data_IF_896035774933
#
_entry.id   IF_896035774933
#
_cell.length_a   1.000
_cell.length_b   1.000
_cell.length_c   1.000
_cell.angle_alpha   90.00
_cell.angle_beta   90.00
_cell.angle_gamma   90.00
#
_symmetry.space_group_name_H-M   'P 1'
#
loop_
_entity.id
_entity.type
_entity.pdbx_description
1 polymer ?
#
# COMPACT_ATOMS: atom_id res chain seq x y z
N UNK A 1 5.78 33.59 -6.80
CA UNK A 1 5.33 32.40 -7.63
C UNK A 1 4.02 32.31 -8.38
N UNK A 2 3.65 33.03 -9.80
CA UNK A 2 2.17 33.17 -9.88
C UNK A 2 1.96 32.19 -10.42
N UNK A 3 0.60 31.22 -10.18
CA UNK A 3 0.48 29.83 -10.57
C UNK A 3 -0.34 30.32 -12.36
N UNK A 4 0.48 29.23 -13.50
CA UNK A 4 0.06 29.28 -14.42
C UNK A 4 -1.59 29.79 -15.10
N UNK A 5 -1.67 30.39 -15.97
CA UNK A 5 -3.28 30.74 -16.10
C UNK A 5 -3.76 30.03 -17.09
N UNK A 6 -4.86 29.86 -17.27
CA UNK A 6 -6.00 28.83 -18.58
C UNK A 6 -5.56 29.33 -19.55
N UNK A 7 -4.90 30.26 -19.79
CA UNK A 7 -3.90 31.13 -21.32
C UNK A 7 -2.49 30.16 -21.15
N UNK A 8 -1.97 29.58 -20.42
CA UNK A 8 -0.64 28.59 -21.17
C UNK A 8 -1.03 27.19 -21.60
N UNK A 9 -1.92 27.01 -21.21
CA UNK A 9 -2.40 25.52 -21.79
C UNK A 9 -3.41 25.48 -23.26
N UNK A 10 -3.58 26.31 -23.83
CA UNK A 10 -4.35 26.28 -24.86
C UNK A 10 -4.07 25.16 -26.15
N UNK A 11 -2.97 24.40 -25.95
CA UNK A 11 -2.19 23.72 -27.18
C UNK A 11 -1.99 22.25 -26.80
N UNK A 12 -2.66 22.62 -25.58
CA UNK A 12 -3.22 20.73 -24.91
C UNK A 12 -4.46 20.03 -25.37
N UNK A 13 -5.12 20.69 -26.37
CA UNK A 13 -6.36 19.71 -26.95
C UNK A 13 -5.59 19.79 -27.98
N UNK A 14 -4.23 20.25 -28.90
CA UNK A 14 -4.12 20.39 -30.53
C UNK A 14 -2.87 19.02 -30.17
N UNK A 15 -2.49 18.45 -28.82
CA UNK A 15 -1.45 17.56 -29.02
C UNK A 15 -2.10 16.02 -29.60
N UNK A 16 -1.87 15.40 -29.96
CA UNK A 16 -1.98 13.93 -30.25
C UNK A 16 -2.59 13.46 -28.95
N UNK A 17 -3.57 12.13 -28.78
CA UNK A 17 -4.33 11.65 -27.63
C UNK A 17 -2.99 10.85 -26.80
N UNK A 18 -1.56 10.51 -27.35
CA UNK A 18 -1.53 9.69 -26.54
C UNK A 18 -0.51 10.94 -26.13
N UNK A 19 0.31 11.61 -26.23
CA UNK A 19 0.64 12.93 -25.58
C UNK A 19 -0.35 13.36 -24.10
N UNK A 20 -1.62 13.64 -24.93
CA UNK A 20 -2.34 13.92 -23.81
C UNK A 20 -3.07 13.50 -22.23
N UNK A 21 -2.52 11.68 -22.78
CA UNK A 21 -2.57 11.09 -22.10
C UNK A 21 -1.43 11.10 -21.04
N UNK A 22 -0.44 10.46 -21.67
CA UNK A 22 1.10 11.01 -20.99
C UNK A 22 1.10 11.61 -19.85
N UNK A 23 0.36 13.49 -20.11
CA UNK A 23 0.57 13.83 -19.66
C UNK A 23 -0.63 13.85 -18.61
N UNK A 24 -1.40 13.57 -18.76
CA UNK A 24 -2.10 12.87 -17.59
C UNK A 24 -1.82 12.05 -16.43
N UNK A 25 -1.03 10.82 -17.01
CA UNK A 25 -0.32 9.77 -16.51
C UNK A 25 0.73 10.65 -15.10
N UNK A 26 1.51 11.45 -16.32
CA UNK A 26 2.67 12.38 -15.31
C UNK A 26 1.91 12.73 -14.26
N UNK A 27 0.59 13.38 -14.23
CA UNK A 27 -0.06 13.66 -12.80
C UNK A 27 -0.20 13.11 -11.98
N UNK A 28 -0.30 11.78 -12.22
CA UNK A 28 -0.78 10.73 -10.91
C UNK A 28 -0.15 10.51 -9.57
N UNK A 29 -0.12 10.30 -8.45
CA UNK A 29 0.52 10.16 -7.53
C UNK A 29 1.50 8.92 -7.35
N UNK A 30 2.86 9.00 -7.11
CA UNK A 30 3.76 7.99 -7.07
C UNK A 30 3.24 6.57 -6.56
N UNK A 31 3.74 5.62 -6.14
CA UNK A 31 3.13 4.57 -5.59
C UNK A 31 3.26 5.13 -3.95
N UNK A 32 1.94 4.77 -3.23
CA UNK A 32 1.58 5.21 -2.11
C UNK A 32 1.74 3.91 -1.17
N UNK A 33 2.05 3.88 -0.01
CA UNK A 33 1.43 3.14 1.19
C UNK A 33 0.19 3.25 1.67
N UNK A 34 -0.48 2.57 1.71
CA UNK A 34 -1.70 2.34 2.08
C UNK A 34 -2.11 1.95 3.41
N UNK A 35 -2.35 2.46 4.56
CA UNK A 35 -2.15 1.91 6.14
C UNK A 35 -3.72 1.31 6.64
N UNK A 36 -3.64 0.57 7.52
CA UNK A 36 -4.73 0.81 8.38
C UNK A 36 -4.50 1.59 9.80
N UNK A 37 -5.50 2.20 10.02
CA UNK A 37 -5.14 3.42 10.91
C UNK A 37 -6.96 3.14 12.12
N UNK A 38 -7.03 3.40 13.67
CA UNK A 38 -7.89 3.54 14.78
C UNK A 38 -8.50 5.07 13.73
N UNK A 39 -9.73 4.69 14.23
CA UNK A 39 -10.52 6.15 13.87
C UNK A 39 -11.85 6.00 14.77
N UNK A 40 -12.13 7.52 15.70
CA UNK A 40 -12.43 7.05 16.69
C UNK A 40 -13.83 8.56 16.19
N UNK A 41 -15.16 7.97 16.16
CA UNK A 41 -16.10 9.12 16.23
C UNK A 41 -16.56 9.49 17.34
N UNK A 42 -16.29 10.80 17.93
CA UNK A 42 -16.80 11.24 19.50
C UNK A 42 -17.89 11.98 19.31
N UNK A 43 -19.03 11.58 19.74
CA UNK A 43 -20.27 12.69 19.64
C UNK A 43 -20.90 12.48 21.53
N UNK A 44 -21.84 13.73 21.81
CA UNK A 44 -22.06 13.83 23.27
C UNK A 44 -22.14 13.06 23.79
N UNK A 45 -22.57 11.72 23.60
CA UNK A 45 -22.95 10.84 24.21
C UNK A 45 -22.69 9.42 23.83
N UNK A 46 -21.96 9.34 22.33
CA UNK A 46 -21.48 8.08 21.94
C UNK A 46 -20.09 7.91 21.64
N UNK A 47 -19.14 7.21 21.94
CA UNK A 47 -18.07 6.89 21.50
C UNK A 47 -18.09 5.68 20.57
N UNK A 48 -17.30 5.46 19.68
CA UNK A 48 -17.17 4.22 18.88
C UNK A 48 -15.67 4.86 17.97
N UNK A 49 -15.32 3.35 18.00
CA UNK A 49 -13.53 3.11 17.61
C UNK A 49 -13.96 2.19 16.38
N UNK A 50 -13.11 2.13 15.01
CA UNK A 50 -13.26 1.70 14.07
C UNK A 50 -11.94 1.45 13.47
N UNK A 51 -11.76 0.50 12.77
CA UNK A 51 -10.47 0.47 12.10
C UNK A 51 -10.94 0.87 10.32
N UNK A 52 -9.97 1.78 9.88
CA UNK A 52 -10.07 2.07 8.43
C UNK A 52 -9.04 2.03 8.18
N UNK A 53 -8.69 1.87 6.34
CA UNK A 53 -7.92 2.20 5.26
C UNK A 53 -7.42 3.34 5.01
N UNK A 54 -6.22 4.09 5.21
CA UNK A 54 -6.26 5.57 4.38
C UNK A 54 -4.91 5.19 3.81
N UNK A 55 -4.20 6.09 2.72
CA UNK A 55 -3.02 6.72 2.48
C UNK A 55 -1.99 6.86 3.69
N UNK A 56 -0.89 6.47 3.63
CA UNK A 56 0.09 7.05 4.74
C UNK A 56 0.99 8.06 4.13
N UNK A 57 1.18 8.04 2.49
CA UNK A 57 2.39 8.59 2.02
C UNK A 57 3.17 8.26 1.05
N UNK A 58 3.81 8.40 0.30
CA UNK A 58 4.65 7.66 -0.62
C UNK A 58 5.08 6.77 -0.17
N UNK A 59 5.51 5.91 -0.83
CA UNK A 59 6.73 4.53 -0.40
C UNK A 59 8.01 5.09 0.13
N UNK A 60 8.65 6.17 -0.90
CA UNK A 60 10.08 6.58 -0.69
C UNK A 60 10.06 7.43 0.81
N UNK A 61 9.11 8.18 0.94
CA UNK A 61 9.12 8.72 2.37
C UNK A 61 8.19 7.16 3.42
N UNK A 62 7.94 6.97 3.35
CA UNK A 62 6.97 5.57 4.14
C UNK A 62 8.56 4.93 4.72
N UNK A 63 9.68 4.35 3.73
CA UNK A 63 10.55 3.27 3.68
C UNK A 63 11.34 4.16 4.72
N UNK A 64 11.41 5.46 4.33
CA UNK A 64 12.65 6.63 5.47
C UNK A 64 12.06 6.92 6.78
N UNK A 65 10.58 6.31 7.16
CA UNK A 65 10.33 6.59 8.40
C UNK A 65 10.05 5.27 8.92
N UNK A 66 10.77 5.71 10.18
CA UNK A 66 10.35 4.01 11.38
C UNK A 66 9.31 3.73 11.44
N UNK A 67 8.85 2.49 10.60
CA UNK A 67 7.31 2.11 10.70
C UNK A 67 7.30 0.86 11.23
N UNK A 68 7.97 0.57 12.14
CA UNK A 68 8.30 -0.53 12.40
C UNK A 68 7.27 -0.28 14.07
N UNK A 69 7.32 0.46 14.27
CA UNK A 69 7.12 1.31 15.56
C UNK A 69 5.81 2.09 15.51
N UNK A 70 5.40 1.97 14.74
CA UNK A 70 4.21 3.21 14.20
C UNK A 70 3.06 2.88 14.17
N UNK A 71 2.50 3.33 15.49
CA UNK A 71 1.02 2.98 16.29
C UNK A 71 -0.32 3.23 15.38
N UNK A 72 -1.24 3.05 14.98
CA UNK A 72 -2.31 3.07 14.42
C UNK A 72 -3.14 4.04 14.58
N UNK A 73 -2.89 4.98 15.79
CA UNK A 73 -3.36 6.19 16.12
C UNK A 73 -2.64 7.10 15.34
N UNK A 74 -1.19 7.31 14.47
CA UNK A 74 -0.72 7.86 14.17
C UNK A 74 -1.64 8.67 13.65
N UNK A 75 -0.74 10.22 12.63
CA UNK A 75 -1.27 10.43 11.37
C UNK A 75 -0.64 10.40 10.35
N UNK A 76 -1.03 10.44 9.24
CA UNK A 76 -0.20 9.93 8.22
C UNK A 76 0.63 11.11 7.52
N UNK A 77 2.06 10.04 7.32
CA UNK A 77 3.00 10.83 7.20
C UNK A 77 3.58 11.75 5.69
N UNK A 78 2.49 11.81 5.04
CA UNK A 78 2.00 12.87 4.01
C UNK A 78 0.50 12.72 3.70
N UNK A 79 0.14 13.83 3.36
CA UNK A 79 -1.67 13.87 3.00
C UNK A 79 -1.51 13.41 1.65
N UNK A 80 -1.67 12.66 0.92
CA UNK A 80 -1.98 12.12 -0.28
C UNK A 80 -3.33 12.43 -1.25
N UNK A 81 -3.41 13.89 -1.93
CA UNK A 81 -4.79 13.69 -2.56
C UNK A 81 -5.09 12.95 -3.53
N UNK A 82 -6.45 12.69 -4.18
CA UNK A 82 -7.00 11.99 -5.05
C UNK A 82 -6.23 12.67 -6.47
N UNK A 83 -6.12 11.11 -7.52
CA UNK A 83 -5.41 12.04 -8.72
C UNK A 83 -5.98 12.92 -8.92
N UNK A 84 -5.23 14.19 -9.23
CA UNK A 84 -6.19 15.68 -10.24
C UNK A 84 -6.37 15.45 -11.03
N UNK A 85 -5.68 14.44 -11.89
CA UNK A 85 -6.77 13.89 -13.72
C UNK A 85 -8.07 13.82 -13.38
N UNK A 86 -8.42 13.30 -11.71
CA UNK A 86 -10.12 12.88 -11.83
C UNK A 86 -11.01 14.09 -12.08
N UNK A 87 -10.56 15.07 -11.75
CA UNK A 87 -11.07 16.26 -11.77
C UNK A 87 -11.06 17.59 -12.89
N UNK A 88 -10.20 17.28 -13.98
CA UNK A 88 -9.76 18.11 -14.66
C UNK A 88 -10.86 18.47 -16.21
N UNK A 89 -10.95 17.16 -17.10
CA UNK A 89 -11.91 16.76 -17.87
C UNK A 89 -12.28 15.44 -18.20
N UNK A 90 -12.94 14.89 -19.00
CA UNK A 90 -13.58 13.94 -19.09
C UNK A 90 -12.67 12.84 -20.04
N UNK A 91 -12.24 13.10 -20.98
CA UNK A 91 -10.85 12.23 -20.98
C UNK A 91 -9.93 12.22 -19.77
N UNK A 92 -9.51 12.82 -19.37
CA UNK A 92 -8.41 12.57 -18.11
C UNK A 92 -8.99 11.51 -17.08
N UNK A 93 -10.21 12.42 -16.79
CA UNK A 93 -11.82 11.50 -15.78
C UNK A 93 -11.60 9.35 -16.08
N UNK A 94 -11.51 9.61 -17.58
CA UNK A 94 -12.18 8.36 -17.83
C UNK A 94 -11.06 7.41 -18.54
N UNK A 95 -9.42 7.57 -18.25
CA UNK A 95 -8.07 7.22 -18.44
C UNK A 95 -7.99 6.90 -17.00
N UNK A 96 -8.09 7.97 -16.12
CA UNK A 96 -7.62 7.49 -14.58
C UNK A 96 -8.53 6.56 -14.40
N UNK A 97 -9.58 6.37 -14.55
CA UNK A 97 -10.78 5.49 -13.55
C UNK A 97 -10.32 3.84 -14.69
N UNK A 98 -9.42 3.92 -14.99
CA UNK A 98 -8.96 2.91 -16.18
C UNK A 98 -7.85 1.90 -15.04
N UNK A 99 -6.96 3.03 -14.07
CA UNK A 99 -6.32 2.55 -13.54
C UNK A 99 -6.16 2.71 -12.19
N UNK A 100 -7.20 3.77 -11.68
CA UNK A 100 -7.44 3.54 -10.49
C UNK A 100 -9.21 3.33 -10.11
N UNK A 101 -8.81 2.27 -8.66
CA UNK A 101 -10.17 2.36 -8.15
C UNK A 101 -10.60 2.84 -6.86
N UNK A 102 -11.85 3.31 -6.78
CA UNK A 102 -12.60 3.76 -5.80
C UNK A 102 -12.47 3.06 -4.33
N UNK A 103 -11.90 2.63 -3.28
CA UNK A 103 -12.29 2.63 -1.97
C UNK A 103 -13.00 2.88 -1.18
N UNK A 104 -14.13 2.45 -1.13
CA UNK A 104 -15.36 3.44 -0.23
C UNK A 104 -15.58 2.17 1.18
N UNK A 105 -15.36 3.09 2.39
CA UNK A 105 -15.67 2.49 3.77
C UNK A 105 -17.47 3.08 4.07
N UNK A 106 -17.65 2.08 3.94
CA UNK A 106 -19.55 2.24 4.52
C UNK A 106 -19.83 3.38 5.18
N UNK A 107 -19.16 3.50 6.13
CA UNK A 107 -19.41 4.22 7.61
C UNK A 107 -19.10 5.46 7.62
N UNK A 108 -17.92 5.51 6.89
CA UNK A 108 -16.92 7.06 6.73
C UNK A 108 -15.92 7.57 5.51
N UNK A 109 -16.36 9.21 5.22
CA UNK A 109 -15.69 9.30 4.02
C UNK A 109 -14.19 9.45 4.21
N UNK A 110 -13.82 9.49 5.38
CA UNK A 110 -12.12 9.38 6.00
C UNK A 110 -11.45 8.57 5.20
N UNK A 111 -12.23 7.25 5.11
CA UNK A 111 -11.66 5.65 5.19
C UNK A 111 -11.46 5.63 3.68
N UNK A 112 -12.44 6.44 2.96
CA UNK A 112 -12.71 6.19 1.50
C UNK A 112 -11.79 7.18 0.54
N UNK A 113 -11.13 6.50 -0.51
CA UNK A 113 -10.17 7.28 -1.52
C UNK A 113 -9.90 6.12 -2.92
N UNK A 114 -9.26 7.00 -3.77
CA UNK A 114 -9.02 6.31 -4.80
C UNK A 114 -7.43 5.61 -5.23
N UNK A 115 -7.07 4.39 -5.33
CA UNK A 115 -5.75 4.22 -5.17
C UNK A 115 -5.60 3.05 -6.77
N UNK A 116 -4.16 3.01 -6.86
CA UNK A 116 -3.97 2.08 -7.69
C UNK A 116 -3.85 0.29 -7.79
N UNK A 117 -4.33 -0.50 -8.07
CA UNK A 117 -4.26 -2.07 -7.45
C UNK A 117 -2.62 -2.62 -7.52
N UNK A 118 -2.20 -2.25 -8.62
CA UNK A 118 -0.73 -2.50 -8.98
C UNK A 118 0.18 -1.53 -8.48
N UNK A 119 0.29 -0.85 -7.87
CA UNK A 119 0.96 0.20 -7.85
C UNK A 119 0.94 0.21 -6.52
N UNK A 120 -0.25 1.17 -5.43
CA UNK A 120 -0.21 1.50 -4.25
C UNK A 120 -0.04 -0.24 -3.64
N UNK A 121 0.42 -0.03 -2.41
CA UNK A 121 1.07 -0.92 -1.80
C UNK A 121 0.21 -1.11 -0.35
N UNK A 122 -0.56 -2.06 0.16
CA UNK A 122 -1.07 -2.36 1.36
C UNK A 122 -0.65 -2.46 2.28
N UNK A 123 -0.21 -1.73 3.18
CA UNK A 123 0.88 -2.46 4.48
C UNK A 123 -0.32 -2.85 5.96
N UNK A 124 0.49 -4.10 6.34
CA UNK A 124 -0.39 -4.62 7.39
C UNK A 124 1.21 -5.21 7.94
N UNK A 125 1.28 -4.14 9.75
CA UNK A 125 1.82 -4.15 10.45
C UNK A 125 1.54 -5.52 11.59
N UNK A 126 2.09 -6.37 12.07
CA UNK A 126 1.86 -6.71 13.02
C UNK A 126 0.74 -6.34 14.23
N UNK A 127 1.04 -5.26 14.65
CA UNK A 127 0.05 -4.68 15.57
C UNK A 127 -1.69 -4.79 15.20
N UNK A 128 -1.61 -4.53 13.75
CA UNK A 128 -3.01 -5.04 12.62
C UNK A 128 -3.23 -6.54 13.48
N UNK A 129 -2.69 -7.08 12.40
CA UNK A 129 -2.63 -8.31 12.34
C UNK A 129 -2.79 -9.31 13.57
N UNK A 130 -2.31 -9.12 14.66
CA UNK A 130 -2.32 -9.57 16.30
C UNK A 130 -4.02 -9.15 16.94
N UNK A 131 -4.61 -8.34 15.85
CA UNK A 131 -5.77 -7.98 16.42
C UNK A 131 -6.97 -8.12 15.60
N UNK A 132 -7.62 -9.65 16.07
CA UNK A 132 -8.79 -10.29 14.71
C UNK A 132 -10.01 -9.13 15.04
N UNK A 133 -10.10 -8.24 15.95
CA UNK A 133 -11.44 -7.11 15.76
C UNK A 133 -10.90 -6.44 14.58
N UNK A 134 -9.55 -5.83 14.39
CA UNK A 134 -9.40 -4.36 13.59
C UNK A 134 -9.22 -5.36 11.64
N UNK A 135 -9.41 -7.07 11.53
CA UNK A 135 -9.40 -7.54 10.50
C UNK A 135 -10.58 -7.87 10.33
N UNK A 136 -11.68 -8.03 11.28
CA UNK A 136 -13.20 -8.00 11.13
C UNK A 136 -13.94 -7.00 10.63
N UNK A 137 -12.72 -5.26 11.24
CA UNK A 137 -13.53 -4.06 10.82
C UNK A 137 -13.58 -3.72 9.21
N UNK A 138 -12.26 -4.12 8.91
CA UNK A 138 -11.90 -4.14 7.24
C UNK A 138 -12.78 -4.69 6.78
N UNK A 139 -13.11 -5.79 7.33
CA UNK A 139 -13.65 -6.96 6.29
C UNK A 139 -15.30 -6.62 6.81
N UNK A 140 -16.25 -5.80 7.26
CA UNK A 140 -17.20 -5.22 7.56
C UNK A 140 -17.14 -4.23 7.09
N UNK A 141 -16.46 -3.57 6.94
CA UNK A 141 -16.68 -1.94 6.33
C UNK A 141 -16.30 -1.72 4.75
N UNK A 142 -15.23 -2.65 4.43
CA UNK A 142 -14.89 -2.79 3.15
C UNK A 142 -15.10 -4.07 2.30
N UNK A 143 -15.61 -4.74 2.96
CA UNK A 143 -16.61 -6.34 1.79
C UNK A 143 -14.88 -6.31 0.92
N UNK A 144 -15.94 -7.30 0.06
CA UNK A 144 -15.17 -7.55 -1.21
C UNK A 144 -14.01 -6.37 -2.08
N UNK A 145 -14.04 -5.31 -1.11
CA UNK A 145 -13.48 -4.46 -2.15
C UNK A 145 -11.94 -4.57 -1.84
N UNK A 146 -11.63 -5.51 -0.34
CA UNK A 146 -10.27 -5.50 -0.15
C UNK A 146 -9.48 -6.49 -1.45
N UNK A 147 -10.23 -7.43 -1.81
CA UNK A 147 -9.69 -8.10 -3.31
C UNK A 147 -9.24 -7.72 -4.46
N UNK A 148 -9.01 -6.09 -3.96
CA UNK A 148 -8.60 -5.10 -5.51
C UNK A 148 -7.09 -5.09 -4.91
N UNK A 149 -6.66 -5.29 -3.49
CA UNK A 149 -5.34 -4.77 -3.49
C UNK A 149 -4.81 -6.23 -4.37
N UNK A 150 -3.14 -6.22 -4.76
CA UNK A 150 -2.91 -6.85 -5.34
C UNK A 150 -1.09 -6.68 -5.01
N UNK A 151 -1.17 -5.64 -4.26
CA UNK A 151 0.57 -5.50 -3.81
C UNK A 151 0.32 -5.04 -2.64
N UNK A 152 1.35 -6.36 -1.31
CA UNK A 152 0.98 -5.79 0.14
C UNK A 152 2.92 -5.87 0.66
N UNK A 153 2.71 -4.67 1.25
CA UNK A 153 3.99 -4.09 2.14
C UNK A 153 4.17 -4.63 3.63
N UNK A 154 5.09 -6.15 4.00
CA UNK A 154 5.29 -6.56 4.94
C UNK A 154 6.72 -6.30 5.57
N UNK A 155 6.51 -6.03 7.16
CA UNK A 155 8.10 -6.11 7.70
C UNK A 155 8.72 -7.86 7.71
N UNK A 156 9.85 -8.01 7.91
CA UNK A 156 10.52 -9.39 7.70
C UNK A 156 10.29 -9.85 8.98
N UNK A 157 10.34 -9.10 10.10
CA UNK A 157 9.92 -9.55 11.30
C UNK A 157 8.69 -10.11 11.80
N UNK A 158 8.10 -9.46 10.98
CA UNK A 158 6.28 -9.64 11.25
C UNK A 158 6.01 -10.49 10.28
N UNK A 159 6.56 -10.98 9.20
CA UNK A 159 6.24 -12.18 8.22
C UNK A 159 7.39 -13.45 8.69
N UNK A 160 7.99 -13.31 9.41
CA UNK A 160 8.79 -14.13 10.41
C UNK A 160 7.74 -14.61 11.63
N UNK A 161 7.13 -14.06 12.33
CA UNK A 161 6.73 -14.31 13.44
C UNK A 161 5.57 -15.74 13.66
N UNK A 162 4.51 -15.51 12.57
CA UNK A 162 3.12 -16.21 12.29
C UNK A 162 3.76 -17.39 11.56
N UNK A 163 5.17 -17.48 10.52
CA UNK A 163 5.18 -18.37 9.29
C UNK A 163 4.64 -17.63 8.09
N UNK A 164 5.20 -17.54 7.24
CA UNK A 164 4.35 -17.08 5.71
C UNK A 164 3.58 -17.82 5.87
N UNK A 165 3.09 -18.65 5.71
CA UNK A 165 1.72 -19.85 5.38
C UNK A 165 0.97 -18.90 6.40
N UNK A 166 1.32 -18.84 7.65
CA UNK A 166 -0.15 -18.80 8.76
C UNK A 166 0.05 -17.12 8.71
N UNK A 167 0.85 -16.18 8.02
CA UNK A 167 0.88 -14.98 8.19
C UNK A 167 -0.27 -14.78 6.89
N UNK A 168 0.05 -15.32 5.80
CA UNK A 168 -0.63 -15.09 4.44
C UNK A 168 -2.36 -15.91 4.56
N UNK A 169 -2.47 -17.21 5.58
CA UNK A 169 -3.80 -17.42 5.79
C UNK A 169 -4.50 -16.76 6.70
N UNK A 170 -4.04 -15.97 7.77
CA UNK A 170 -4.78 -15.26 9.15
C UNK A 170 -5.19 -14.11 8.65
N UNK A 171 -4.16 -13.27 7.77
CA UNK A 171 -4.12 -12.03 7.98
C UNK A 171 -4.46 -11.65 6.34
N UNK A 172 -3.65 -12.23 5.37
CA UNK A 172 -3.60 -11.60 3.77
C UNK A 172 -5.12 -12.08 3.40
N UNK A 173 -5.66 -13.17 4.08
CA UNK A 173 -6.98 -14.27 3.12
C UNK A 173 -8.02 -13.38 2.35
N UNK A 174 -8.28 -12.27 3.20
CA UNK A 174 -9.34 -11.15 2.61
C UNK A 174 -8.96 -10.25 1.64
N UNK A 175 -7.73 -10.73 0.83
CA UNK A 175 -7.09 -9.95 0.04
C UNK A 175 -7.26 -10.81 -1.34
N UNK A 176 -7.54 -12.10 -1.28
CA UNK A 176 -7.70 -12.90 -2.09
C UNK A 176 -6.39 -13.42 -3.11
N UNK A 177 -6.16 -13.52 -4.32
CA UNK A 177 -5.00 -13.29 -4.93
C UNK A 177 -4.37 -12.44 -5.41
N UNK A 178 -2.87 -12.10 -4.10
CA UNK A 178 -2.03 -10.89 -4.64
C UNK A 178 -1.55 -11.34 -5.74
N UNK A 179 -1.03 -10.00 -6.54
CA UNK A 179 -0.15 -10.07 -7.46
C UNK A 179 1.69 -10.49 -6.92
N UNK A 180 1.58 -9.38 -5.65
CA UNK A 180 3.25 -9.28 -5.12
C UNK A 180 3.05 -9.12 -3.50
N UNK A 181 4.12 -9.67 -3.01
CA UNK A 181 4.27 -9.13 -1.42
C UNK A 181 5.38 -8.92 -1.25
N UNK A 182 5.95 -7.51 -0.97
CA UNK A 182 7.11 -6.81 -0.75
C UNK A 182 7.57 -6.74 0.69
N UNK A 183 8.78 -7.64 0.91
CA UNK A 183 9.14 -7.65 1.92
C UNK A 183 9.68 -6.72 2.36
N UNK A 184 10.28 -5.81 3.48
CA UNK A 184 11.14 -5.00 3.40
C UNK A 184 12.19 -5.32 4.72
N UNK A 185 13.52 -5.21 4.16
CA UNK A 185 14.62 -6.02 5.13
C UNK A 185 14.84 -4.47 6.04
N UNK A 186 14.78 -4.34 7.21
CA UNK A 186 15.29 -3.65 8.40
C UNK A 186 17.07 -4.59 9.37
N UNK A 187 17.63 -3.76 9.86
CA UNK A 187 18.33 -4.48 10.61
C UNK A 187 18.76 -3.24 11.36
N UNK A 188 19.19 -3.10 12.77
CA UNK A 188 19.03 -1.91 13.71
C UNK A 188 20.20 -2.62 14.73
N UNK A 189 21.37 -1.76 15.20
CA UNK A 189 22.62 -1.58 15.85
C UNK A 189 21.77 -2.28 17.38
N UNK A 190 22.81 -2.20 18.00
CA UNK A 190 22.52 -2.67 19.21
C UNK A 190 22.16 -1.08 20.12
N UNK A 191 22.19 -0.08 19.24
CA UNK A 191 21.56 1.43 20.12
C UNK A 191 19.75 1.96 19.11
N UNK A 192 19.25 0.71 18.63
CA UNK A 192 18.47 1.06 17.60
C UNK A 192 17.97 1.78 16.74
N UNK A 193 19.97 1.81 16.38
CA UNK A 193 19.96 2.72 14.29
C UNK A 193 20.04 1.84 13.27
N UNK A 194 19.24 2.40 12.82
CA UNK A 194 19.05 1.59 11.40
C UNK A 194 20.68 1.32 11.14
N UNK A 195 21.13 0.52 10.37
CA UNK A 195 22.04 -0.28 10.01
C UNK A 195 21.41 -0.02 8.67
N UNK A 196 21.52 0.20 7.52
CA UNK A 196 22.55 0.63 5.82
C UNK A 196 22.98 -1.31 5.58
N UNK A 197 22.61 -2.22 5.41
CA UNK A 197 23.30 -3.43 5.11
C UNK A 197 23.72 -3.68 3.71
N UNK A 198 24.97 -4.41 3.92
CA UNK A 198 25.53 -4.02 2.41
C UNK A 198 24.50 -4.68 1.07
N UNK A 199 24.68 -4.34 0.27
CA UNK A 199 23.81 -4.79 -1.06
C UNK A 199 24.15 -6.55 -1.59
N UNK A 200 25.48 -6.51 -0.92
CA UNK A 200 25.73 -8.29 -1.52
C UNK A 200 25.35 -8.92 -0.22
N UNK A 201 24.60 -8.81 1.04
CA UNK A 201 24.40 -9.49 2.32
C UNK A 201 23.02 -9.48 2.06
N UNK A 202 22.27 -8.34 1.45
CA UNK A 202 20.67 -8.18 1.23
C UNK A 202 20.17 -9.43 0.03
N UNK A 203 21.18 -9.33 -1.13
CA UNK A 203 21.14 -10.44 -2.08
C UNK A 203 21.46 -11.67 -1.43
N UNK A 204 22.11 -12.06 -0.93
CA UNK A 204 22.31 -13.24 -0.45
C UNK A 204 21.00 -13.85 0.60
N UNK A 205 20.71 -12.30 1.19
CA UNK A 205 19.58 -13.11 2.73
C UNK A 205 18.21 -12.72 1.93
N UNK A 206 17.90 -12.41 0.34
CA UNK A 206 16.61 -12.31 -0.78
C UNK A 206 16.56 -13.95 -0.94
N UNK A 207 17.77 -14.15 -1.15
CA UNK A 207 17.99 -15.66 -1.85
C UNK A 207 18.00 -16.66 -1.03
N UNK A 208 18.49 -16.90 0.11
CA UNK A 208 17.95 -17.45 0.92
C UNK A 208 16.77 -17.47 1.54
N UNK A 209 16.07 -16.13 1.71
CA UNK A 209 14.29 -16.29 2.47
C UNK A 209 13.49 -16.85 0.83
N UNK A 210 13.81 -16.69 -0.33
CA UNK A 210 13.79 -17.10 -1.70
C UNK A 210 13.09 -18.83 -1.61
N UNK A 211 14.84 -19.24 -1.36
CA UNK A 211 14.80 -20.80 -1.28
C UNK A 211 14.00 -21.25 0.51
N UNK A 212 14.17 -20.40 0.95
CA UNK A 212 12.98 -20.92 2.24
C UNK A 212 11.79 -21.24 2.42
N UNK A 213 11.16 -20.04 1.19
CA UNK A 213 9.76 -19.95 0.78
C UNK A 213 9.57 -20.49 -0.90
N UNK A 214 10.11 -21.25 -1.42
CA UNK A 214 9.97 -22.02 -2.53
C UNK A 214 8.71 -22.80 -2.91
N UNK A 215 8.44 -23.30 -1.46
CA UNK A 215 7.23 -24.10 -1.54
C UNK A 215 6.05 -23.61 -1.58
N UNK A 216 5.74 -22.30 -0.44
CA UNK A 216 4.76 -21.52 -0.46
C UNK A 216 4.59 -20.93 -2.00
N UNK A 217 5.39 -20.79 -2.99
CA UNK A 217 5.43 -20.46 -4.10
C UNK A 217 4.66 -21.21 -4.87
N UNK A 218 5.26 -22.23 -5.02
CA UNK A 218 5.16 -23.35 -6.14
C UNK A 218 3.84 -24.47 -5.75
N UNK A 219 2.57 -23.73 -4.79
CA UNK A 219 1.68 -24.20 -4.35
C UNK A 219 0.92 -23.51 -5.55
N UNK A 220 0.71 -23.44 -6.58
CA UNK A 220 0.13 -22.86 -7.52
C UNK A 220 -1.55 -23.59 -8.06
N UNK A 221 -2.00 -24.50 -7.68
CA UNK A 221 -3.25 -24.91 -7.38
C UNK A 221 -3.99 -25.10 -6.54
N UNK A 222 -3.59 -24.58 -5.21
CA UNK A 222 -4.46 -23.94 -3.98
C UNK A 222 -5.00 -22.42 -4.25
N UNK A 223 -6.38 -22.64 -3.97
CA UNK A 223 -7.74 -21.69 -4.73
C UNK A 223 -7.51 -20.33 -3.58
N UNK A 224 -6.40 -20.77 -2.17
CA UNK A 224 -6.33 -19.76 -1.04
C UNK A 224 -5.63 -18.53 -1.56
N UNK A 225 -5.84 -17.94 -2.70
CA UNK A 225 -5.04 -16.74 -2.56
C UNK A 225 -3.65 -16.64 -2.67
N UNK A 226 -2.79 -17.77 -2.79
CA UNK A 226 -1.35 -17.55 -3.03
C UNK A 226 -0.68 -16.35 -3.77
N UNK A 227 0.52 -15.39 -3.09
CA UNK A 227 0.80 -14.36 -4.05
C UNK A 227 1.57 -15.21 -5.11
N UNK A 228 1.75 -14.52 -6.06
CA UNK A 228 2.42 -14.24 -7.57
C UNK A 228 3.95 -14.31 -7.55
N UNK A 229 4.22 -13.18 -6.34
CA UNK A 229 5.71 -13.12 -6.50
C UNK A 229 6.21 -12.48 -5.09
N UNK A 230 7.22 -13.06 -4.52
CA UNK A 230 7.86 -11.97 -3.43
C UNK A 230 9.24 -11.84 -4.17
N UNK A 231 8.60 -10.09 -3.33
CA UNK A 231 9.82 -9.24 -3.74
C UNK A 231 11.00 -8.50 -2.09
N UNK A 232 11.77 -8.49 -2.49
CA UNK A 232 12.72 -8.09 -1.23
C UNK A 232 12.92 -6.80 -1.49
N UNK A 233 12.95 -5.83 -0.33
CA UNK A 233 13.63 -4.46 -0.38
C UNK A 233 13.92 -3.99 0.80
N UNK A 234 15.02 -2.75 0.21
CA UNK A 234 15.51 -1.75 1.80
C UNK A 234 14.71 -1.06 1.88
N UNK A 235 15.01 -0.10 2.82
CA UNK A 235 15.05 1.19 3.54
C UNK A 235 14.75 2.31 2.56
N UNK A 236 15.60 2.04 1.23
CA UNK A 236 15.96 2.93 0.22
C UNK A 236 15.28 2.52 -0.81
N UNK A 237 14.11 1.70 -0.99
CA UNK A 237 13.45 1.41 -2.28
C UNK A 237 14.60 0.29 -3.16
N UNK A 238 15.56 -0.22 -2.78
CA UNK A 238 15.90 -1.29 -3.62
C UNK A 238 15.43 -2.31 -3.36
N UNK A 239 15.19 -2.96 -4.81
CA UNK A 239 14.98 -4.47 -4.62
C UNK A 239 16.40 -5.10 -4.96
N UNK A 240 16.02 -6.35 -4.62
CA UNK A 240 16.82 -7.66 -4.62
C UNK A 240 16.17 -9.06 -5.23
N UNK A 241 17.36 -9.67 -5.49
CA UNK A 241 16.42 -11.19 -6.32
C UNK A 241 17.04 -12.09 -6.17
#
# INVERSE_FOLDING_TARGET
MSLPTYRDFRHFPSLPPEIRLMVWEYTWPMPRVIEAASFEVVDDDYYEEFTILRPAGPLSKFLDHEFDSRVLESKPLEICPHPVALGVCHESRQHTLKHFLAMRHSKSDTGSFFFRPLHDLLWFSIDFADDKERLQDLTHFYGDQLVHFQVVLVHENDWIVDTPDGYMSNFLAPMGPLAEIHIVYSDFDDNDKLIEPKAEELSVRAQELKDMYADLMHGIHDKNGKASRIRYLDRCGRYYW
#
